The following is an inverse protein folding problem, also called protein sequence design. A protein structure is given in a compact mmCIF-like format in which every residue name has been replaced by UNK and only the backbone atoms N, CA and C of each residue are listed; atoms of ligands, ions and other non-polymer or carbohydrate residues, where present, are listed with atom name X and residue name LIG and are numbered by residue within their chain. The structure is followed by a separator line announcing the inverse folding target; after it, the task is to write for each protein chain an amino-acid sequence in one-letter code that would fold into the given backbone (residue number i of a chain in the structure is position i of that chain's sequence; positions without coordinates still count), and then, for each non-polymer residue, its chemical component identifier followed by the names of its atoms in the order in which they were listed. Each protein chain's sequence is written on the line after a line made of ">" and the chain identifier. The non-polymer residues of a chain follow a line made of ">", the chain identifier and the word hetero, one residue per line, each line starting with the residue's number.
data_IF_541905676041
#
_entry.id   IF_541905676041
#
_cell.length_a   1.000
_cell.length_b   1.000
_cell.length_c   1.000
_cell.angle_alpha   90.00
_cell.angle_beta   90.00
_cell.angle_gamma   90.00
#
_symmetry.space_group_name_H-M   'P 1'
#
loop_
_entity.id
_entity.type
_entity.pdbx_description
1 polymer ?
#
# COMPACT_ATOMS: atom_id res chain seq x y z
N UNK A 1 42.48 25.29 -23.45
CA UNK A 1 41.42 25.74 -23.40
C UNK A 1 40.25 25.59 -23.66
N UNK A 2 39.39 24.79 -23.84
CA UNK A 2 38.05 25.08 -24.69
C UNK A 2 36.97 24.61 -23.56
N UNK A 3 36.10 25.99 -23.74
CA UNK A 3 35.12 25.95 -22.21
C UNK A 3 34.01 25.85 -23.10
N UNK A 4 33.44 24.12 -22.68
CA UNK A 4 32.12 23.81 -23.90
C UNK A 4 31.15 23.76 -22.60
N UNK A 5 30.62 25.43 -22.74
CA UNK A 5 29.08 25.24 -22.09
C UNK A 5 27.75 24.59 -22.53
N UNK A 6 27.69 24.13 -21.32
CA UNK A 6 26.07 22.89 -21.58
C UNK A 6 25.15 24.10 -21.92
N UNK A 7 24.27 24.21 -22.82
CA UNK A 7 23.03 24.72 -22.42
C UNK A 7 21.91 23.91 -22.71
N UNK A 8 21.11 22.91 -21.60
CA UNK A 8 20.22 22.26 -21.45
C UNK A 8 18.99 23.55 -22.23
N UNK A 9 18.83 23.13 -23.24
CA UNK A 9 17.66 23.96 -24.14
C UNK A 9 16.13 22.67 -23.33
N UNK A 10 15.65 23.85 -22.77
CA UNK A 10 14.15 23.62 -22.31
C UNK A 10 13.33 23.14 -23.08
N UNK A 11 12.99 22.01 -23.97
CA UNK A 11 11.75 21.98 -24.84
C UNK A 11 10.41 21.88 -23.91
N UNK A 12 9.41 23.06 -24.00
CA UNK A 12 8.40 23.06 -23.64
C UNK A 12 7.99 21.80 -23.79
N UNK A 13 7.68 21.20 -22.25
CA UNK A 13 6.78 19.77 -21.99
C UNK A 13 5.41 20.29 -22.57
N UNK A 14 5.09 19.28 -23.88
CA UNK A 14 3.11 19.47 -24.10
C UNK A 14 2.62 18.70 -23.22
N UNK A 15 1.87 18.98 -22.42
CA UNK A 15 0.80 18.38 -21.27
C UNK A 15 0.26 16.71 -22.68
N UNK A 16 0.64 16.09 -21.97
CA UNK A 16 0.40 14.98 -22.56
C UNK A 16 -0.96 14.36 -22.03
N UNK A 17 -2.01 14.55 -22.93
CA UNK A 17 -3.01 14.37 -22.63
C UNK A 17 -3.30 12.60 -22.20
N UNK A 18 -3.70 12.16 -21.54
CA UNK A 18 -3.83 10.34 -21.17
C UNK A 18 -4.52 10.51 -22.49
N UNK A 19 -4.50 9.50 -23.43
CA UNK A 19 -4.81 8.32 -24.18
C UNK A 19 -6.31 7.47 -23.45
N UNK A 20 -7.07 8.52 -23.51
CA UNK A 20 -8.48 7.48 -22.78
C UNK A 20 -8.56 6.24 -23.70
N UNK A 21 -8.02 4.68 -23.23
CA UNK A 21 -8.61 3.68 -23.76
C UNK A 21 -9.87 3.31 -24.44
N UNK A 22 -9.75 3.21 -25.93
CA UNK A 22 -11.07 3.02 -26.03
C UNK A 22 -11.05 1.09 -26.40
N UNK A 23 -12.08 0.80 -25.49
CA UNK A 23 -12.90 -0.30 -25.53
C UNK A 23 -13.01 -1.25 -24.82
N UNK A 24 -12.00 -1.13 -22.97
CA UNK A 24 -12.20 -2.57 -22.42
C UNK A 24 -13.76 -2.06 -21.22
N UNK A 25 -14.25 -3.34 -21.02
CA UNK A 25 -15.29 -3.69 -19.89
C UNK A 25 -14.43 -3.13 -18.82
N UNK A 26 -14.81 -2.15 -17.70
CA UNK A 26 -14.38 -1.90 -16.37
C UNK A 26 -14.90 -3.21 -15.76
N UNK A 27 -14.16 -4.51 -15.81
CA UNK A 27 -14.47 -5.30 -14.79
C UNK A 27 -14.50 -4.60 -13.29
N UNK A 28 -15.25 -4.84 -12.53
CA UNK A 28 -15.12 -4.46 -10.95
C UNK A 28 -13.90 -4.26 -10.41
N UNK A 29 -13.91 -3.19 -10.04
CA UNK A 29 -12.34 -3.29 -8.79
C UNK A 29 -12.82 -4.15 -7.60
N UNK A 30 -11.82 -5.21 -7.89
CA UNK A 30 -11.99 -6.23 -6.25
C UNK A 30 -12.02 -5.52 -4.46
N UNK A 31 -10.93 -4.63 -5.23
CA UNK A 31 -10.28 -3.70 -3.93
C UNK A 31 -11.88 -3.17 -3.48
N UNK A 32 -12.43 -1.95 -4.17
CA UNK A 32 -13.36 -1.21 -4.39
C UNK A 32 -14.58 -2.20 -3.76
N UNK A 33 -14.96 -3.17 -3.97
CA UNK A 33 -16.10 -4.40 -4.36
C UNK A 33 -16.40 -4.63 -2.58
N UNK A 34 -14.68 -4.77 -1.72
CA UNK A 34 -14.66 -5.41 -0.28
C UNK A 34 -14.95 -3.72 0.63
N UNK A 35 -14.40 -2.49 0.04
CA UNK A 35 -14.67 -1.35 0.28
C UNK A 35 -15.96 -1.26 0.56
N UNK A 36 -16.64 -1.03 -0.36
CA UNK A 36 -18.01 -1.30 -0.08
C UNK A 36 -19.05 -2.24 0.54
N UNK A 37 -18.63 -3.21 0.64
CA UNK A 37 -19.54 -4.67 1.55
C UNK A 37 -18.90 -3.65 3.11
N UNK A 38 -17.58 -3.48 3.36
CA UNK A 38 -17.57 -3.24 4.70
C UNK A 38 -17.95 -1.60 5.38
N UNK A 39 -18.63 -0.69 3.97
CA UNK A 39 -18.84 0.46 4.20
C UNK A 39 -20.37 0.19 4.69
N UNK A 40 -21.28 -0.61 4.18
CA UNK A 40 -22.47 -1.36 4.32
C UNK A 40 -22.54 -2.04 5.51
N UNK A 41 -21.25 -2.39 5.90
CA UNK A 41 -21.42 -3.34 7.52
C UNK A 41 -21.29 -1.87 8.71
N UNK A 42 -20.79 -0.82 8.27
CA UNK A 42 -21.09 0.55 9.16
C UNK A 42 -19.42 0.66 9.43
N UNK A 43 -18.23 -0.17 8.98
CA UNK A 43 -17.01 0.06 9.58
C UNK A 43 -15.91 0.00 8.21
N UNK A 44 -14.92 0.70 8.81
CA UNK A 44 -13.68 0.62 7.47
C UNK A 44 -12.86 -0.09 7.26
N UNK A 45 -12.04 -0.64 6.28
CA UNK A 45 -11.28 -1.98 6.38
C UNK A 45 -10.03 -1.66 7.14
N UNK A 46 -9.63 -2.79 7.67
CA UNK A 46 -8.17 -2.89 7.84
C UNK A 46 -7.18 -3.57 6.61
N UNK A 47 -6.62 -2.75 7.05
CA UNK A 47 -5.45 -2.72 6.04
C UNK A 47 -4.46 -3.25 6.90
N UNK A 48 -3.30 -4.10 6.20
CA UNK A 48 -2.37 -4.42 6.98
C UNK A 48 -1.07 -4.86 5.90
N UNK A 49 -0.10 -4.05 6.13
CA UNK A 49 1.38 -4.83 5.62
C UNK A 49 2.01 -5.43 6.14
N UNK A 50 2.55 -5.95 5.46
CA UNK A 50 4.13 -7.00 5.52
C UNK A 50 5.10 -7.46 4.64
N UNK A 51 6.10 -7.31 4.42
CA UNK A 51 7.03 -7.39 3.83
C UNK A 51 7.33 -8.91 3.45
N UNK A 52 7.55 -9.38 2.30
CA UNK A 52 7.80 -10.63 1.73
C UNK A 52 8.91 -11.03 1.84
N UNK A 53 9.15 -12.73 2.66
CA UNK A 53 10.43 -12.47 2.98
C UNK A 53 10.87 -12.26 4.46
N UNK A 54 9.90 -11.49 4.84
CA UNK A 54 11.19 -11.31 6.10
C UNK A 54 10.18 -12.37 7.47
N UNK A 55 11.20 -12.35 8.46
CA UNK A 55 12.45 -12.41 8.28
C UNK A 55 13.08 -14.20 7.23
N UNK A 56 12.02 -15.10 6.71
CA UNK A 56 12.37 -15.68 6.00
C UNK A 56 11.24 -16.14 5.34
N UNK A 57 10.97 -16.82 3.92
CA UNK A 57 10.00 -17.23 3.28
C UNK A 57 8.56 -17.72 3.74
N UNK A 58 8.82 -18.88 4.77
CA UNK A 58 7.90 -19.30 5.60
C UNK A 58 7.01 -18.83 6.65
N UNK A 59 7.96 -17.57 7.40
CA UNK A 59 7.95 -17.23 8.50
C UNK A 59 6.73 -16.26 7.76
N UNK A 60 7.09 -15.32 6.81
CA UNK A 60 6.72 -14.00 6.42
C UNK A 60 5.17 -14.31 6.00
N UNK A 61 5.16 -15.78 5.15
CA UNK A 61 3.60 -16.30 4.70
C UNK A 61 2.95 -16.88 5.71
N UNK A 62 2.96 -17.35 6.80
CA UNK A 62 2.91 -17.69 8.27
C UNK A 62 1.99 -16.17 9.22
N UNK A 63 3.02 -15.07 9.31
CA UNK A 63 2.69 -14.05 9.59
C UNK A 63 1.10 -13.34 8.68
N UNK A 64 1.33 -13.24 7.45
CA UNK A 64 0.28 -13.08 6.62
C UNK A 64 -1.02 -13.75 6.75
N UNK A 65 -1.10 -14.90 7.04
CA UNK A 65 -2.00 -16.21 7.53
C UNK A 65 -2.52 -15.49 8.96
N UNK A 66 -1.77 -14.85 9.76
CA UNK A 66 -1.96 -14.82 11.02
C UNK A 66 -2.63 -13.20 11.07
N UNK A 67 -2.20 -12.29 10.47
CA UNK A 67 -3.40 -11.46 9.95
C UNK A 67 -4.43 -11.50 9.51
N UNK A 68 -4.50 -12.31 8.49
CA UNK A 68 -5.86 -13.05 7.74
C UNK A 68 -6.92 -12.97 8.94
N UNK A 69 -6.01 -13.97 9.73
CA UNK A 69 -7.05 -14.60 10.79
C UNK A 69 -7.34 -13.74 11.75
N UNK A 70 -6.65 -12.61 11.71
CA UNK A 70 -6.87 -11.86 13.26
C UNK A 70 -7.42 -10.29 12.68
N UNK A 71 -8.56 -10.52 11.32
CA UNK A 71 -9.16 -9.54 11.17
C UNK A 71 -8.40 -8.65 9.83
N UNK A 72 -7.57 -8.71 9.11
CA UNK A 72 -7.20 -7.97 8.20
C UNK A 72 -8.03 -8.23 6.93
N UNK A 73 -8.64 -7.63 6.46
CA UNK A 73 -9.31 -7.45 5.17
C UNK A 73 -8.99 -7.20 3.91
N UNK A 74 -8.12 -6.53 3.92
CA UNK A 74 -6.90 -6.56 2.37
C UNK A 74 -5.56 -6.08 3.21
N UNK A 75 -4.32 -7.03 2.72
CA UNK A 75 -3.33 -7.62 2.61
C UNK A 75 -2.53 -6.65 1.64
N UNK A 76 -1.45 -5.81 2.07
CA UNK A 76 -0.42 -5.06 1.57
C UNK A 76 0.90 -5.73 1.14
N UNK A 77 1.19 -6.79 0.40
CA UNK A 77 2.28 -7.53 0.33
C UNK A 77 3.74 -6.72 -0.05
N UNK A 78 4.32 -6.42 0.64
CA UNK A 78 5.86 -5.58 0.74
C UNK A 78 6.67 -6.35 -0.41
N UNK A 79 6.96 -6.09 -1.27
CA UNK A 79 8.34 -6.55 -2.34
C UNK A 79 9.02 -5.82 -1.32
N UNK A 80 10.54 -6.59 -0.86
CA UNK A 80 11.76 -5.88 -0.46
C UNK A 80 12.47 -4.80 -1.75
N UNK A 81 13.26 -4.32 -1.09
CA UNK A 81 14.23 -3.11 -1.65
C UNK A 81 15.02 -2.72 -1.53
N UNK A 82 16.36 -2.38 -2.14
CA UNK A 82 17.13 -2.23 -1.55
C UNK A 82 17.65 -0.80 -1.27
N UNK A 83 16.96 0.22 -2.15
CA UNK A 83 16.79 1.80 -2.21
C UNK A 83 15.51 2.29 -1.18
N UNK A 84 14.97 1.65 -0.65
CA UNK A 84 13.76 2.48 0.22
C UNK A 84 13.49 3.35 0.56
N UNK A 85 13.46 4.37 0.22
CA UNK A 85 13.17 5.81 0.22
C UNK A 85 11.93 6.16 0.95
N UNK A 86 10.89 5.61 0.78
CA UNK A 86 9.77 5.82 1.26
C UNK A 86 9.47 5.26 2.54
N UNK A 87 10.47 4.18 3.04
CA UNK A 87 10.03 3.46 4.30
C UNK A 87 10.59 3.76 5.29
N UNK A 88 10.24 3.70 6.48
CA UNK A 88 10.62 3.92 7.60
C UNK A 88 11.57 2.92 8.33
N UNK A 89 12.72 2.74 9.25
CA UNK A 89 13.53 2.44 9.72
C UNK A 89 13.15 1.18 10.02
N UNK A 90 11.96 0.43 10.61
CA UNK A 90 11.13 -0.96 11.05
C UNK A 90 11.09 -1.59 9.31
N UNK A 91 10.75 -0.94 8.38
CA UNK A 91 10.17 -1.71 7.06
C UNK A 91 11.39 -1.91 6.23
N UNK A 92 12.54 -0.37 6.99
CA UNK A 92 13.95 -1.06 5.91
C UNK A 92 14.94 -1.99 6.51
N UNK A 93 14.80 -2.29 7.93
CA UNK A 93 15.37 -3.36 8.44
C UNK A 93 14.64 -4.77 8.10
N UNK A 94 13.65 -4.41 7.72
CA UNK A 94 12.70 -5.96 7.59
C UNK A 94 13.12 -6.34 5.92
N UNK A 95 13.11 -5.46 4.81
CA UNK A 95 13.64 -5.57 3.22
C UNK A 95 15.29 -5.70 3.60
N UNK A 96 15.92 -5.10 4.54
CA UNK A 96 17.37 -5.50 4.16
C UNK A 96 16.97 -7.18 4.72
N UNK A 97 16.42 -7.12 5.55
CA UNK A 97 16.49 -8.67 6.11
C UNK A 97 16.22 -9.84 4.90
N UNK A 98 14.88 -9.62 3.97
CA UNK A 98 14.61 -10.62 3.28
C UNK A 98 15.47 -10.81 1.95
N UNK A 99 16.57 -9.19 1.83
CA UNK A 99 16.96 -9.21 0.30
C UNK A 99 18.46 -9.94 0.65
N UNK A 100 18.82 -9.38 1.88
CA UNK A 100 20.15 -10.72 2.57
C UNK A 100 19.82 -12.28 2.16
N UNK A 101 18.82 -12.81 2.80
CA UNK A 101 18.07 -14.29 2.03
C UNK A 101 17.88 -14.37 1.16
N UNK A 102 17.92 -13.61 0.38
CA UNK A 102 18.01 -14.39 -1.30
C UNK A 102 17.19 -13.97 -1.90
N UNK A 103 15.52 -13.22 -0.96
CA UNK A 103 14.58 -13.11 -1.58
C UNK A 103 14.53 -13.25 -3.32
N UNK A 104 13.02 -13.38 -3.78
CA UNK A 104 13.01 -13.08 -5.50
C UNK A 104 11.63 -12.48 -5.89
N UNK A 105 11.66 -11.53 -6.39
CA UNK A 105 10.09 -11.02 -6.66
C UNK A 105 9.22 -12.21 -7.32
N UNK A 106 9.32 -13.23 -7.97
CA UNK A 106 8.63 -14.07 -8.49
C UNK A 106 7.54 -14.77 -7.18
N UNK A 107 8.34 -14.89 -6.37
CA UNK A 107 7.61 -15.55 -4.99
C UNK A 107 6.85 -14.91 -4.19
N UNK A 108 6.14 -13.79 -4.81
CA UNK A 108 5.53 -12.98 -4.30
C UNK A 108 4.26 -13.49 -5.02
N UNK A 109 4.33 -13.94 -6.28
CA UNK A 109 2.92 -14.18 -6.35
C UNK A 109 1.99 -15.92 -5.95
N UNK A 110 2.87 -16.39 -5.13
CA UNK A 110 2.73 -17.69 -3.73
C UNK A 110 1.85 -17.22 -2.70
N UNK A 111 2.74 -15.46 -2.27
CA UNK A 111 2.25 -15.07 -1.09
C UNK A 111 0.52 -14.45 -1.92
N UNK A 112 0.72 -13.98 -2.67
CA UNK A 112 -0.98 -13.76 -3.55
C UNK A 112 -1.95 -14.74 -3.36
N UNK A 113 -1.16 -15.70 -4.36
CA UNK A 113 -2.35 -17.58 -3.72
C UNK A 113 -2.67 -17.22 -2.63
N UNK A 114 -1.74 -17.36 -1.26
CA UNK A 114 -2.04 -17.68 -0.21
C UNK A 114 -3.00 -16.81 0.67
N UNK A 115 -2.61 -15.57 0.37
CA UNK A 115 -3.62 -14.32 0.69
C UNK A 115 -4.95 -14.59 0.51
N UNK A 116 -5.08 -15.14 -0.51
CA UNK A 116 -6.30 -14.68 -1.15
C UNK A 116 -7.33 -16.12 -0.90
N UNK A 117 -6.37 -17.41 -0.70
CA UNK A 117 -6.76 -18.44 -0.08
C UNK A 117 -7.44 -18.61 1.29
N UNK A 118 -6.62 -17.40 1.52
CA UNK A 118 -6.92 -17.66 3.51
C UNK A 118 -7.88 -16.51 3.77
N UNK A 119 -8.72 -15.81 3.14
CA UNK A 119 -10.21 -14.89 2.56
C UNK A 119 -9.25 -13.25 2.81
N UNK A 120 -8.81 -12.94 2.68
CA UNK A 120 -8.29 -11.44 2.26
C UNK A 120 -7.81 -11.10 0.63
N UNK A 121 -8.02 -9.77 0.30
CA UNK A 121 -7.92 -9.47 -0.66
C UNK A 121 -6.20 -8.65 -0.45
N UNK A 122 -5.41 -9.27 -1.61
CA UNK A 122 -4.17 -9.29 -1.53
C UNK A 122 -3.53 -8.30 -2.63
N UNK A 123 -3.30 -7.17 -2.37
CA UNK A 123 -2.37 -6.06 -3.33
C UNK A 123 -1.01 -6.20 -3.12
N UNK A 124 0.04 -6.09 -4.12
CA UNK A 124 1.72 -5.86 -3.85
C UNK A 124 1.34 -4.50 -4.04
N UNK A 125 2.46 -4.29 -2.80
CA UNK A 125 3.34 -3.03 -2.96
C UNK A 125 4.61 -3.07 -3.09
N UNK A 126 5.18 -2.20 -4.24
CA UNK A 126 6.07 -2.29 -4.73
C UNK A 126 6.86 -0.57 -5.16
N UNK A 127 8.05 -0.59 -5.06
CA UNK A 127 8.79 0.50 -5.65
C UNK A 127 8.84 0.21 -7.72
N UNK A 128 8.24 1.20 -7.98
CA UNK A 128 7.70 1.11 -9.32
C UNK A 128 9.46 0.06 -10.49
N UNK A 129 10.74 0.57 -9.68
CA UNK A 129 12.18 -0.08 -10.89
C UNK A 129 11.66 -1.46 -10.68
N UNK A 130 11.73 -2.48 -9.60
CA UNK A 130 11.01 -3.61 -9.30
C UNK A 130 10.23 -4.19 -10.60
N UNK A 131 8.81 -3.30 -10.87
CA UNK A 131 7.94 -4.12 -12.07
C UNK A 131 8.61 -3.59 -13.66
N UNK A 132 8.91 -2.40 -13.32
CA UNK A 132 9.82 -2.05 -14.88
C UNK A 132 10.61 -3.16 -15.10
N UNK A 133 11.47 -3.36 -13.95
CA UNK A 133 12.54 -4.84 -14.16
C UNK A 133 11.98 -6.14 -14.74
N UNK A 134 11.00 -6.50 -13.80
CA UNK A 134 9.89 -7.85 -14.09
C UNK A 134 9.61 -7.68 -15.50
N UNK A 135 9.42 -6.86 -16.05
CA UNK A 135 8.01 -6.34 -17.40
C UNK A 135 6.89 -6.08 -16.82
N UNK A 136 6.27 -4.72 -16.82
CA UNK A 136 4.92 -4.34 -16.70
C UNK A 136 3.91 -5.52 -16.85
N UNK A 137 4.23 -5.98 -18.15
CA UNK A 137 2.78 -6.86 -18.84
C UNK A 137 2.67 -8.29 -18.60
N UNK A 138 4.15 -8.67 -17.70
CA UNK A 138 3.93 -9.77 -17.14
C UNK A 138 4.01 -9.94 -16.10
N UNK A 139 4.36 -9.30 -15.09
CA UNK A 139 3.61 -8.90 -13.50
C UNK A 139 2.39 -8.71 -13.29
N UNK A 140 2.00 -7.67 -14.62
CA UNK A 140 0.32 -7.71 -14.45
C UNK A 140 -0.38 -9.48 -14.75
N UNK A 141 -0.17 -9.43 -16.09
CA UNK A 141 -0.71 -11.08 -16.70
C UNK A 141 -0.35 -12.17 -14.68
N UNK A 142 0.62 -12.08 -14.55
CA UNK A 142 1.01 -13.41 -13.18
C UNK A 142 0.43 -12.42 -12.17
N UNK A 143 0.09 -11.80 -11.80
CA UNK A 143 -0.68 -10.83 -10.84
C UNK A 143 -2.18 -11.34 -10.63
N UNK A 144 -2.71 -11.61 -12.01
CA UNK A 144 -3.97 -11.52 -12.19
C UNK A 144 -4.60 -13.20 -12.06
N UNK A 145 -3.09 -13.54 -12.70
CA UNK A 145 -3.41 -15.32 -12.51
C UNK A 145 -2.95 -16.16 -11.31
N UNK A 146 -2.08 -15.26 -10.29
CA UNK A 146 -2.46 -15.36 -8.81
C UNK A 146 -3.68 -15.00 -7.83
N UNK A 147 -4.76 -14.30 -8.22
CA UNK A 147 -5.65 -14.07 -8.14
C UNK A 147 -5.53 -12.56 -7.39
N UNK A 148 -4.53 -11.95 -7.22
CA UNK A 148 -4.07 -10.86 -6.39
C UNK A 148 -4.93 -9.71 -7.31
N UNK A 149 -5.26 -8.71 -6.10
CA UNK A 149 -6.29 -7.70 -6.51
C UNK A 149 -5.59 -6.26 -7.62
N UNK A 150 -4.22 -5.87 -7.29
CA UNK A 150 -3.78 -5.21 -8.18
C UNK A 150 -2.15 -4.42 -7.39
N UNK A 151 -1.82 -2.92 -7.73
CA UNK A 151 0.00 -2.51 -6.84
C UNK A 151 -0.93 -1.74 -6.00
N UNK A 152 0.07 -1.11 -4.99
CA UNK A 152 0.33 -0.09 -4.38
C UNK A 152 1.93 0.26 -5.16
N UNK A 153 1.85 1.53 -5.22
CA UNK A 153 3.20 2.01 -6.17
C UNK A 153 3.65 3.38 -5.38
N UNK A 154 4.55 3.19 -4.50
CA UNK A 154 4.67 4.81 -3.72
C UNK A 154 5.22 5.48 -3.87
N UNK A 155 6.05 5.29 -5.62
CA UNK A 155 6.86 6.51 -6.14
C UNK A 155 6.29 6.35 -7.60
N UNK A 156 5.45 5.55 -8.21
CA UNK A 156 4.90 6.01 -9.31
C UNK A 156 3.70 7.30 -9.55
N UNK A 157 3.78 8.49 -10.29
CA UNK A 157 3.01 9.38 -10.57
C UNK A 157 2.28 9.10 -12.15
N UNK A 158 0.80 9.27 -11.87
CA UNK A 158 0.55 8.86 -12.77
C UNK A 158 0.24 9.55 -13.97
N UNK A 159 1.24 10.33 -14.71
CA UNK A 159 1.70 11.03 -15.55
C UNK A 159 2.69 10.05 -15.93
N UNK A 160 3.68 9.18 -15.49
CA UNK A 160 4.35 8.03 -16.17
C UNK A 160 3.59 6.67 -16.02
N UNK A 161 2.57 6.43 -15.64
CA UNK A 161 1.67 5.51 -15.17
C UNK A 161 1.07 4.78 -16.50
N UNK A 162 1.37 5.12 -17.82
CA UNK A 162 0.71 4.78 -18.81
C UNK A 162 0.51 3.43 -19.55
N UNK A 163 1.69 2.47 -19.12
CA UNK A 163 1.67 0.90 -19.44
C UNK A 163 0.77 0.69 -17.99
N UNK A 164 1.20 0.65 -16.87
CA UNK A 164 0.16 -0.14 -15.92
C UNK A 164 -0.77 0.54 -16.15
N UNK A 165 -1.52 1.57 -16.34
CA UNK A 165 -2.59 1.26 -16.34
C UNK A 165 -3.50 0.81 -18.15
N UNK A 166 -2.73 1.01 -18.83
CA UNK A 166 -3.38 -0.16 -20.13
C UNK A 166 -3.10 -1.53 -19.19
N UNK A 167 -2.16 -2.13 -18.61
CA UNK A 167 -2.36 -3.78 -18.43
C UNK A 167 -3.16 -3.82 -16.75
N UNK A 168 -3.17 -3.05 -16.09
CA UNK A 168 -3.95 -3.06 -14.91
C UNK A 168 -5.59 -3.00 -15.55
N UNK A 169 -5.67 -2.51 -16.07
CA UNK A 169 -7.30 -2.20 -17.39
C UNK A 169 -7.49 -3.54 -17.89
N UNK A 170 -6.56 -3.49 -18.58
CA UNK A 170 -6.74 -5.52 -19.42
C UNK A 170 -6.84 -6.16 -18.51
N UNK A 171 -6.25 -6.38 -16.98
CA UNK A 171 -6.74 -8.25 -16.54
C UNK A 171 -7.39 -7.18 -15.48
N UNK A 172 -7.76 -6.38 -15.02
CA UNK A 172 -8.52 -6.06 -14.08
C UNK A 172 -8.29 -5.76 -12.45
N UNK A 173 -7.29 -5.43 -12.87
CA UNK A 173 -6.27 -5.40 -11.22
C UNK A 173 -6.41 -3.66 -10.89
N UNK A 174 -6.94 -3.11 -9.91
CA UNK A 174 -6.57 -2.14 -9.04
C UNK A 174 -5.39 -1.52 -9.09
N UNK A 175 -5.38 -0.32 -8.68
CA UNK A 175 -4.32 1.05 -9.11
C UNK A 175 -4.24 2.16 -8.39
N UNK A 176 -3.31 1.42 -7.46
CA UNK A 176 -3.42 2.20 -5.43
C UNK A 176 -2.23 3.39 -5.74
N UNK A 177 -2.83 4.90 -5.78
CA UNK A 177 -1.96 5.77 -5.94
C UNK A 177 -1.56 6.45 -4.75
N UNK A 178 -0.27 7.07 -3.98
CA UNK A 178 -0.56 7.69 -2.97
C UNK A 178 -0.62 9.60 -3.09
N UNK A 179 -0.72 9.78 -1.86
CA UNK A 179 -1.53 11.51 -2.01
C UNK A 179 -0.89 12.29 -0.60
N UNK A 180 -0.13 12.84 -0.61
CA UNK A 180 0.01 13.60 0.80
C UNK A 180 -0.56 14.95 1.16
N UNK A 181 -0.28 15.75 2.13
CA UNK A 181 -0.91 16.92 2.24
C UNK A 181 -0.52 18.52 1.27
N UNK A 182 0.49 17.92 0.53
CA UNK A 182 1.60 18.60 -0.30
C UNK A 182 0.71 18.58 -1.49
N UNK A 183 0.08 18.20 -1.87
CA UNK A 183 -0.47 17.41 -3.17
C UNK A 183 -1.26 18.71 -3.50
N UNK A 184 -1.29 19.26 -4.83
CA UNK A 184 -2.12 20.03 -5.31
C UNK A 184 -3.65 19.51 -6.00
N UNK A 185 -4.52 20.32 -5.65
CA UNK A 185 -5.94 20.13 -6.18
C UNK A 185 -6.25 19.24 -7.40
N UNK A 186 -5.31 19.90 -8.24
CA UNK A 186 -5.22 19.38 -9.68
C UNK A 186 -4.48 17.99 -9.92
N UNK A 187 -3.36 18.01 -8.80
CA UNK A 187 -2.75 16.46 -8.77
C UNK A 187 -3.65 15.30 -7.82
N UNK A 188 -4.51 15.67 -6.91
CA UNK A 188 -5.67 14.90 -6.24
C UNK A 188 -6.92 14.88 -7.06
N UNK A 189 -7.29 15.58 -8.29
CA UNK A 189 -8.12 15.12 -9.14
C UNK A 189 -7.54 14.00 -10.23
N UNK A 190 -6.25 14.62 -10.96
CA UNK A 190 -5.59 13.35 -11.85
C UNK A 190 -5.56 11.96 -10.87
N UNK A 191 -4.74 12.19 -10.21
CA UNK A 191 -5.00 10.49 -8.96
C UNK A 191 -6.15 10.12 -9.07
N UNK A 192 -6.95 10.71 -8.10
CA UNK A 192 -8.80 10.52 -8.20
C UNK A 192 -8.56 9.99 -9.09
N UNK A 193 -8.67 10.30 -10.41
CA UNK A 193 -9.35 9.61 -11.56
C UNK A 193 -8.79 8.39 -11.91
N UNK A 194 -7.60 8.57 -11.96
CA UNK A 194 -6.64 7.24 -12.60
C UNK A 194 -6.36 5.82 -11.46
N UNK A 195 -6.73 6.09 -9.97
CA UNK A 195 -6.63 5.75 -9.46
C UNK A 195 -7.73 4.45 -9.72
N UNK A 196 -7.80 2.97 -9.01
CA UNK A 196 -8.67 1.94 -8.69
C UNK A 196 -8.17 1.16 -7.72
N UNK A 197 -9.92 0.84 -6.90
CA UNK A 197 -9.68 0.57 -5.76
C UNK A 197 -9.69 2.00 -4.44
N UNK A 198 -8.60 1.85 -4.11
CA UNK A 198 -8.76 3.61 -3.23
C UNK A 198 -7.06 4.66 -3.66
N UNK A 199 -7.64 6.25 -3.20
CA UNK A 199 -6.37 6.46 -3.00
C UNK A 199 -5.82 6.42 -1.83
N UNK A 200 -4.47 6.02 -1.85
CA UNK A 200 -3.85 6.12 -0.48
C UNK A 200 -3.39 7.45 0.13
N UNK A 201 -3.87 7.66 1.33
CA UNK A 201 -3.83 9.24 1.56
C UNK A 201 -2.27 9.15 2.83
N UNK A 202 -1.17 9.37 2.36
CA UNK A 202 -0.10 9.76 3.41
C UNK A 202 -0.10 10.62 4.50
N UNK A 203 0.68 10.71 5.47
CA UNK A 203 1.42 11.78 6.12
C UNK A 203 2.40 12.33 5.79
N UNK A 204 2.87 13.60 6.00
CA UNK A 204 4.40 13.33 5.67
C UNK A 204 5.11 13.05 6.53
N UNK A 205 6.06 11.92 6.17
CA UNK A 205 7.30 11.27 7.19
C UNK A 205 7.90 12.30 7.70
N UNK A 206 8.33 12.28 8.73
CA UNK A 206 9.52 12.73 9.50
C UNK A 206 9.19 14.49 9.80
N UNK A 207 8.16 14.36 10.66
CA UNK A 207 8.60 15.85 11.89
C UNK A 207 7.77 15.24 13.33
N UNK A 208 8.80 14.82 14.16
CA UNK A 208 8.86 14.58 15.22
C UNK A 208 8.18 16.12 15.57
N UNK A 209 6.64 16.13 15.98
CA UNK A 209 6.09 17.10 16.53
C UNK A 209 3.87 17.57 16.75
N UNK A 210 3.96 16.95 18.34
CA UNK A 210 2.15 17.46 17.69
C UNK A 210 1.61 16.62 17.49
N UNK A 211 0.89 15.13 17.92
CA UNK A 211 -0.11 13.92 17.39
C UNK A 211 -1.56 14.74 17.26
N UNK A 212 -1.60 15.65 17.93
CA UNK A 212 -2.92 16.34 17.23
C UNK A 212 -2.75 16.90 15.77
N UNK A 213 -1.74 17.72 15.50
CA UNK A 213 -1.84 18.57 14.05
C UNK A 213 -1.56 17.34 13.11
N UNK A 214 -1.63 16.12 13.37
CA UNK A 214 -1.25 15.17 12.09
C UNK A 214 -2.71 14.48 12.02
N UNK A 215 -3.44 14.45 12.96
CA UNK A 215 -4.84 13.60 12.85
C UNK A 215 -5.55 14.61 11.72
N UNK A 216 -5.82 16.31 12.23
CA UNK A 216 -6.18 17.07 11.49
C UNK A 216 -5.85 17.32 10.03
N UNK A 217 -4.39 17.46 9.86
CA UNK A 217 -4.04 17.07 8.17
C UNK A 217 -4.15 16.24 7.37
N UNK A 218 -4.08 14.62 8.16
CA UNK A 218 -4.61 13.53 7.52
C UNK A 218 -6.35 13.65 7.08
N UNK A 219 -7.27 14.03 8.13
CA UNK A 219 -8.77 14.33 8.08
C UNK A 219 -9.20 15.21 7.09
N UNK A 220 -8.16 16.43 6.70
CA UNK A 220 -8.63 17.47 6.18
C UNK A 220 -8.20 17.07 4.22
N UNK A 221 -7.07 15.92 4.28
CA UNK A 221 -6.21 15.53 3.01
C UNK A 221 -7.66 14.61 2.51
N UNK A 222 -8.36 13.72 3.41
CA UNK A 222 -9.02 12.70 2.96
C UNK A 222 -10.28 13.66 2.39
N UNK A 223 -10.62 14.60 2.83
CA UNK A 223 -11.93 15.50 2.85
C UNK A 223 -11.62 16.23 1.36
N UNK A 224 -10.34 16.57 1.22
CA UNK A 224 -9.80 16.82 -0.08
C UNK A 224 -10.02 15.86 -1.59
N UNK A 225 -9.22 15.06 -1.27
CA UNK A 225 -9.34 13.47 -2.32
C UNK A 225 -10.48 13.13 -2.52
N UNK A 226 -11.79 13.17 -1.39
CA UNK A 226 -12.85 12.76 -1.38
C UNK A 226 -13.26 13.70 -2.47
N UNK A 227 -13.34 15.25 -1.97
CA UNK A 227 -14.05 16.57 -2.78
C UNK A 227 -13.28 16.46 -4.76
N UNK A 228 -11.99 16.26 -4.83
CA UNK A 228 -11.35 15.70 -5.71
C UNK A 228 -12.19 14.29 -6.65
N UNK A 229 -12.90 13.31 -6.61
CA UNK A 229 -13.41 12.55 -6.93
C UNK A 229 -13.45 11.00 -6.43
N UNK A 230 -12.42 11.09 -5.53
CA UNK A 230 -11.76 9.34 -5.59
C UNK A 230 -13.20 9.03 -4.33
N UNK A 231 -13.83 7.51 -4.93
CA UNK A 231 -14.66 6.98 -4.12
C UNK A 231 -14.10 6.57 -2.81
N UNK A 232 -12.82 6.03 -2.08
CA UNK A 232 -12.67 5.29 -1.38
C UNK A 232 -11.23 5.73 -1.07
N UNK A 233 -10.93 6.43 0.37
CA UNK A 233 -9.56 6.96 0.19
C UNK A 233 -9.17 6.40 1.80
N UNK A 234 -7.98 5.20 1.59
CA UNK A 234 -7.56 4.71 2.94
C UNK A 234 -6.49 5.69 3.06
N UNK A 235 -6.03 5.46 4.44
CA UNK A 235 -4.87 6.16 5.37
C UNK A 235 -4.02 5.56 5.90
N UNK A 236 -2.92 5.70 5.75
CA UNK A 236 -1.66 5.40 6.82
C UNK A 236 -0.81 6.04 7.04
N UNK A 237 -0.93 6.54 8.52
CA UNK A 237 -0.21 7.58 9.48
C UNK A 237 0.50 7.24 10.43
N UNK A 238 1.09 5.84 10.14
CA UNK A 238 1.99 5.07 11.31
C UNK A 238 0.93 4.55 12.71
N UNK A 239 -0.51 3.97 12.66
CA UNK A 239 -1.42 4.00 13.62
C UNK A 239 -0.93 2.41 14.36
N UNK A 240 -0.18 2.43 15.09
CA UNK A 240 -0.06 1.34 16.09
C UNK A 240 -0.69 0.74 17.20
N UNK A 241 -2.32 1.75 17.48
CA UNK A 241 -2.81 1.36 18.69
C UNK A 241 -4.17 1.50 18.14
N UNK A 242 -5.04 0.94 18.84
CA UNK A 242 -6.74 0.57 19.19
C UNK A 242 -7.34 2.01 18.67
N UNK A 243 -6.92 2.95 19.68
CA UNK A 243 -7.16 4.07 19.58
C UNK A 243 -7.05 5.14 18.58
N UNK A 244 -6.38 4.88 18.13
CA UNK A 244 -5.84 5.39 16.74
C UNK A 244 -6.46 4.96 15.64
N UNK A 245 -6.71 3.74 15.80
CA UNK A 245 -7.28 2.80 14.64
C UNK A 245 -8.56 3.42 14.41
N UNK A 246 -9.05 3.78 15.38
CA UNK A 246 -10.32 4.07 15.66
C UNK A 246 -10.74 5.55 15.24
N UNK A 247 -9.78 6.61 15.46
CA UNK A 247 -9.04 7.55 15.35
C UNK A 247 -9.47 8.05 13.75
N UNK A 248 -8.46 6.97 13.23
CA UNK A 248 -8.99 7.13 12.07
C UNK A 248 -10.02 6.70 11.11
N UNK A 249 -10.34 5.67 11.53
CA UNK A 249 -11.14 4.72 10.72
C UNK A 249 -12.65 5.42 10.83
N UNK A 250 -12.80 6.44 11.65
CA UNK A 250 -13.91 7.68 11.82
C UNK A 250 -14.03 8.55 10.58
N UNK A 251 -13.31 8.72 9.51
CA UNK A 251 -13.23 9.61 8.71
C UNK A 251 -12.29 8.96 7.31
N UNK A 252 -11.57 7.80 7.47
CA UNK A 252 -11.00 7.11 6.30
C UNK A 252 -11.99 6.15 6.12
N UNK A 253 -11.94 5.30 4.92
CA UNK A 253 -12.67 4.05 4.04
C UNK A 253 -12.02 2.74 4.58
N UNK A 254 -10.57 3.04 5.09
CA UNK A 254 -9.84 2.09 5.45
C UNK A 254 -8.64 2.94 6.33
N UNK A 255 -8.27 1.86 7.14
CA UNK A 255 -6.91 2.01 8.33
C UNK A 255 -5.76 1.55 7.64
N UNK A 256 -4.39 1.73 7.15
CA UNK A 256 -3.69 1.18 6.68
C UNK A 256 -2.26 1.19 8.13
N UNK A 257 -1.85 -0.26 8.23
CA UNK A 257 -0.88 -0.33 9.48
C UNK A 257 0.14 -1.68 8.79
N UNK A 258 1.42 -0.70 9.03
CA UNK A 258 2.50 -1.50 8.49
C UNK A 258 3.68 -1.32 9.41
N UNK A 259 4.01 -0.41 10.41
CA UNK A 259 5.45 -1.07 10.87
C UNK A 259 5.00 -1.62 12.04
N UNK A 260 3.82 -1.36 12.78
CA UNK A 260 3.45 -1.98 14.19
C UNK A 260 3.59 -3.34 14.06
N UNK A 261 3.10 -4.01 12.89
CA UNK A 261 2.85 -5.45 12.07
C UNK A 261 4.36 -5.95 12.29
N UNK A 262 5.28 -5.17 11.36
CA UNK A 262 6.54 -5.87 11.05
C UNK A 262 7.30 -5.97 12.32
N UNK A 263 7.61 -4.79 12.87
CA UNK A 263 7.64 -5.05 14.48
C UNK A 263 7.80 -6.01 15.22
N UNK A 264 6.45 -6.32 15.38
CA UNK A 264 6.03 -7.58 15.99
C UNK A 264 7.23 -8.71 16.09
N UNK A 265 8.55 -8.87 14.92
CA UNK A 265 8.70 -10.00 14.33
C UNK A 265 10.45 -9.11 14.94
N UNK A 266 10.82 -8.23 15.14
CA UNK A 266 11.85 -8.20 15.25
C UNK A 266 12.19 -7.41 16.85
N UNK A 267 13.67 -7.81 17.45
CA UNK A 267 13.36 -7.55 18.51
C UNK A 267 14.22 -5.47 19.11
N UNK A 268 14.61 -5.55 19.90
CA UNK A 268 15.48 -3.81 20.46
C UNK A 268 15.98 -3.00 19.71
N UNK A 269 16.86 -4.17 18.70
CA UNK A 269 18.22 -3.88 17.74
C UNK A 269 17.87 -3.67 16.20
N UNK A 270 16.49 -3.86 16.26
CA UNK A 270 15.86 -4.48 14.66
C UNK A 270 16.39 -5.46 14.03
N UNK A 271 16.65 -6.76 14.79
CA UNK A 271 16.94 -8.06 13.70
C UNK A 271 15.73 -8.72 14.42
N UNK A 272 15.56 -9.72 13.50
CA UNK A 272 14.23 -11.17 13.90
C UNK A 272 14.49 -11.31 15.19
N UNK A 273 13.49 -11.49 15.73
CA UNK A 273 13.17 -12.18 17.13
C UNK A 273 13.52 -13.87 16.75
N UNK A 274 14.28 -14.13 17.62
CA UNK A 274 13.96 -15.79 17.64
C UNK A 274 13.06 -16.59 18.03
N UNK A 275 12.36 -16.14 18.64
CA UNK A 275 11.30 -17.06 19.33
C UNK A 275 9.53 -16.57 18.20
N UNK A 276 10.15 -17.50 16.91
CA UNK A 276 9.42 -17.35 16.02
C UNK A 276 7.60 -16.99 16.59
N UNK A 277 7.47 -18.35 17.51
CA UNK A 277 6.01 -18.21 18.29
C UNK A 277 5.51 -17.17 18.85
N UNK A 278 6.45 -16.63 20.04
CA UNK A 278 6.06 -15.44 20.51
C UNK A 278 5.72 -13.91 19.67
N UNK A 279 6.01 -13.98 18.49
CA UNK A 279 6.46 -13.39 17.87
C UNK A 279 5.28 -13.47 17.20
N UNK A 280 4.66 -14.34 16.42
CA UNK A 280 3.68 -14.50 15.70
C UNK A 280 2.51 -14.03 16.78
N UNK A 281 2.24 -14.77 17.95
CA UNK A 281 1.54 -14.64 19.02
C UNK A 281 1.16 -12.69 19.46
N UNK A 282 2.06 -12.17 19.56
CA UNK A 282 2.53 -11.08 19.68
C UNK A 282 1.67 -10.28 18.39
N UNK A 283 2.34 -10.89 16.81
CA UNK A 283 1.52 -10.44 15.64
C UNK A 283 -0.06 -10.32 15.51
N UNK A 284 -0.61 -11.57 16.50
CA UNK A 284 -2.14 -12.22 16.03
C UNK A 284 -2.64 -10.79 17.28
N UNK A 285 -2.34 -10.93 18.53
CA UNK A 285 -2.61 -9.59 19.50
C UNK A 285 -3.00 -8.14 19.36
N UNK A 286 -1.95 -7.73 18.56
CA UNK A 286 -1.91 -6.65 17.59
C UNK A 286 -3.07 -6.34 16.55
N UNK A 287 -3.01 -6.93 15.88
CA UNK A 287 -4.25 -7.44 14.71
C UNK A 287 -5.58 -7.51 15.29
N UNK A 288 -5.68 -8.25 16.65
CA UNK A 288 -7.09 -8.23 17.17
C UNK A 288 -7.15 -6.90 17.75
N UNK A 289 -6.62 -6.36 18.33
CA UNK A 289 -6.17 -4.88 18.73
C UNK A 289 -6.76 -3.94 18.10
N UNK A 290 -6.14 -3.71 17.04
CA UNK A 290 -6.35 -2.97 16.20
C UNK A 290 -7.96 -2.99 15.22
N UNK A 291 -7.83 -4.48 15.16
CA UNK A 291 -9.36 -4.79 14.26
C UNK A 291 -10.23 -4.54 15.18
N UNK A 292 -10.29 -4.31 16.92
CA UNK A 292 -11.53 -4.13 17.57
C UNK A 292 -11.86 -2.41 17.58
N UNK A 293 -10.57 -1.71 17.34
CA UNK A 293 -10.84 -0.39 17.23
C UNK A 293 -11.60 0.30 16.03
N UNK A 294 -10.85 0.03 14.66
CA UNK A 294 -11.41 0.17 13.75
C UNK A 294 -13.01 0.32 13.47
N UNK A 295 -13.27 -1.28 14.56
CA UNK A 295 -14.73 -1.73 14.86
C UNK A 295 -15.44 -0.94 15.48
N UNK A 296 -15.10 -0.21 16.33
CA UNK A 296 -15.41 1.12 17.14
C UNK A 296 -15.71 2.33 16.32
N UNK A 297 -15.37 2.86 15.21
CA UNK A 297 -14.50 3.73 14.38
C UNK A 297 -15.86 4.63 14.61
N UNK A 298 -17.03 4.18 14.00
CA UNK A 298 -17.84 4.26 13.26
C UNK A 298 -19.66 4.24 14.29
N UNK A 299 -19.32 4.39 15.92
CA UNK A 299 -20.46 3.69 16.90
C UNK A 299 -20.88 4.35 17.21
#
# INVERSE_FOLDING_TARGET
>A
MVNQQWQWQKAPAQPVQPAQPKGFSRTASPVASTLQALRQQGRPAFIGYFPYGFPDVPTSLEAMRVMVKSGVDILEIGLPYSDPVMDGPVIQAASKCAIDNGVKVEGVFDAVRQVQADGARALVMSYWNLILHHGVADFARRMAEAGGSGLVTPDLIVDESGEWIEQSDRYGLDRVYLVSPDSTDARLQLTSRAARGFVYATSRMGVTGERTSMSNSAQNLVARVRHAGAPYVCVGIGVSTAQQASQVGAYADGVIVGSALVHCLLDDEGRPRKDRRKALEALAEICSDLRWGISQARK
#
